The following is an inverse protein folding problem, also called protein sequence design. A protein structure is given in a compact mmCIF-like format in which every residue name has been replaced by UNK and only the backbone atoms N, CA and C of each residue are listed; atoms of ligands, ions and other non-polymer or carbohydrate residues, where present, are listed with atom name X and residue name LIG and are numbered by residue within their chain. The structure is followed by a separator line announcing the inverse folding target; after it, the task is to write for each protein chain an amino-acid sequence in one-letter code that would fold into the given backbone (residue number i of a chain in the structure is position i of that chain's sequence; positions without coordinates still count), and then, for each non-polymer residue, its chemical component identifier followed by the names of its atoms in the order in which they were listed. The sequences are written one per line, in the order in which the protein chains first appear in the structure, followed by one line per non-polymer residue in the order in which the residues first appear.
data_IF_888198673774
#
_entry.id   IF_888198673774
#
_cell.length_a   1.000
_cell.length_b   1.000
_cell.length_c   1.000
_cell.angle_alpha   90.00
_cell.angle_beta   90.00
_cell.angle_gamma   90.00
#
_symmetry.space_group_name_H-M   'P 1'
#
loop_
_entity.id
_entity.type
_entity.pdbx_description
1 polymer ?
#
# COMPACT_ATOMS: atom_id res chain seq x y z
N UNK A 1 14.86 -0.45 5.71
CA UNK A 1 13.26 -0.20 4.84
C UNK A 1 13.34 1.22 5.74
N UNK A 2 13.45 1.64 6.42
CA UNK A 2 13.63 3.30 6.55
C UNK A 2 14.24 3.78 5.02
N UNK A 3 14.80 3.92 4.29
CA UNK A 3 15.14 4.48 3.16
C UNK A 3 14.78 4.08 2.20
N UNK A 4 14.23 3.03 1.83
CA UNK A 4 13.44 2.25 0.57
C UNK A 4 12.37 3.83 0.49
N UNK A 5 11.69 4.22 1.15
CA UNK A 5 10.48 5.58 0.27
C UNK A 5 11.75 6.12 -0.38
N UNK A 6 12.44 6.75 0.28
CA UNK A 6 13.45 7.62 -0.36
C UNK A 6 13.92 7.09 -2.05
N UNK A 7 14.51 5.63 -1.82
CA UNK A 7 14.77 5.32 -3.09
C UNK A 7 13.47 4.90 -4.09
N UNK A 8 12.32 5.09 -3.67
CA UNK A 8 11.46 4.57 -4.70
C UNK A 8 11.09 5.92 -5.43
N UNK A 9 10.94 6.99 -4.65
CA UNK A 9 11.11 8.87 -4.77
C UNK A 9 11.94 8.92 -5.84
N UNK A 10 13.18 8.72 -5.72
CA UNK A 10 14.33 8.86 -6.57
C UNK A 10 14.58 7.87 -7.62
N UNK A 11 13.62 6.88 -7.88
CA UNK A 11 13.50 6.09 -8.80
C UNK A 11 14.72 4.92 -9.23
N UNK A 12 15.35 5.09 -7.63
CA UNK A 12 16.49 4.35 -7.51
C UNK A 12 16.13 2.43 -7.61
N UNK A 13 14.68 2.30 -6.99
CA UNK A 13 14.32 1.23 -7.13
C UNK A 13 12.89 1.51 -7.85
N UNK A 14 12.21 0.40 -8.36
CA UNK A 14 11.38 0.17 -8.81
C UNK A 14 10.38 -0.81 -8.48
N UNK A 15 11.02 -1.86 -7.72
CA UNK A 15 10.40 -2.62 -6.72
C UNK A 15 11.42 -3.10 -5.46
N UNK A 16 10.57 -3.90 -4.74
CA UNK A 16 11.31 -4.81 -3.23
C UNK A 16 10.62 -5.87 -3.04
N UNK A 17 11.73 -6.72 -2.89
CA UNK A 17 10.87 -8.01 -1.83
C UNK A 17 11.35 -8.00 -0.42
N UNK A 18 10.07 -8.60 0.24
CA UNK A 18 10.54 -8.43 1.28
C UNK A 18 9.24 -9.71 1.81
N UNK A 19 9.66 -10.56 2.99
CA UNK A 19 8.66 -11.18 4.10
C UNK A 19 7.65 -10.66 3.99
N UNK A 20 6.75 -12.17 4.30
CA UNK A 20 5.41 -11.54 4.20
C UNK A 20 4.40 -10.08 5.54
N UNK A 21 5.18 -10.74 6.72
CA UNK A 21 4.83 -9.42 7.21
C UNK A 21 5.97 -8.43 7.84
N UNK A 22 6.89 -8.28 7.08
CA UNK A 22 7.71 -7.20 6.91
C UNK A 22 7.20 -5.92 5.64
N UNK A 23 6.80 -6.73 4.73
CA UNK A 23 4.99 -5.90 4.11
C UNK A 23 4.41 -5.83 4.30
N UNK A 24 3.68 -6.15 5.11
CA UNK A 24 2.75 -5.79 6.28
C UNK A 24 3.12 -4.39 7.15
N UNK A 25 3.98 -4.46 7.91
CA UNK A 25 4.46 -3.29 8.72
C UNK A 25 5.00 -1.98 7.39
N UNK A 26 5.64 -1.86 6.52
CA UNK A 26 6.27 -1.32 5.36
C UNK A 26 4.48 -0.31 5.14
N UNK A 27 3.92 -1.56 4.49
CA UNK A 27 2.64 -0.74 3.93
C UNK A 27 1.81 0.19 5.24
N UNK A 28 1.58 -0.60 6.68
CA UNK A 28 1.23 0.39 7.25
C UNK A 28 1.92 1.70 7.75
N UNK A 29 3.19 1.62 8.12
CA UNK A 29 4.13 2.45 8.53
C UNK A 29 4.11 3.77 7.38
N UNK A 30 4.01 3.37 6.17
CA UNK A 30 4.10 4.07 4.91
C UNK A 30 2.72 4.55 4.35
N UNK A 31 1.44 4.16 5.06
CA UNK A 31 -0.10 3.97 4.37
C UNK A 31 0.12 5.15 3.24
N UNK A 32 0.29 6.83 3.52
CA UNK A 32 0.04 7.50 3.22
C UNK A 32 0.71 7.78 1.90
N UNK A 33 2.01 7.11 1.51
CA UNK A 33 3.02 7.14 0.29
C UNK A 33 2.60 6.49 -0.58
N UNK A 34 1.17 5.70 -0.87
CA UNK A 34 0.41 5.23 -1.92
C UNK A 34 1.76 3.51 -2.57
N UNK A 35 1.94 3.21 -1.48
CA UNK A 35 3.14 1.95 -2.06
C UNK A 35 1.52 0.85 -1.96
N UNK A 36 1.72 -0.52 -2.76
CA UNK A 36 0.95 -1.64 -2.98
C UNK A 36 1.88 -2.61 -3.02
N UNK A 37 1.34 -3.55 -2.47
CA UNK A 37 1.95 -4.99 -2.55
C UNK A 37 1.24 -5.80 -4.39
N UNK A 38 2.41 -6.24 -4.67
CA UNK A 38 1.89 -6.98 -6.45
C UNK A 38 2.53 -8.26 -6.11
N UNK A 39 1.36 -9.41 -7.14
CA UNK A 39 1.93 -10.30 -7.30
C UNK A 39 1.56 -11.04 -6.47
N UNK A 40 2.09 -12.46 -6.88
CA UNK A 40 2.02 -13.76 -5.61
C UNK A 40 3.09 -13.99 -4.64
N UNK A 41 2.35 -14.17 -3.40
CA UNK A 41 3.17 -14.57 -2.30
C UNK A 41 3.79 -15.68 -2.35
N UNK A 42 4.81 -16.02 -2.42
CA UNK A 42 5.74 -16.85 -2.56
C UNK A 42 5.87 -16.96 -1.34
N UNK A 43 5.99 -18.63 -0.82
CA UNK A 43 6.08 -19.18 0.67
C UNK A 43 7.50 -20.11 0.47
N UNK A 44 8.24 -18.96 1.08
CA UNK A 44 9.77 -19.51 0.98
C UNK A 44 9.75 -20.17 2.46
N UNK A 45 9.32 -20.22 3.47
CA UNK A 45 9.58 -20.14 4.95
C UNK A 45 8.34 -19.38 5.77
N UNK A 46 9.38 -19.40 6.81
CA UNK A 46 8.54 -18.93 8.72
C UNK A 46 9.58 -18.24 9.68
N UNK A 47 9.21 -18.05 10.49
CA UNK A 47 9.68 -17.40 11.74
C UNK A 47 9.51 -18.85 12.71
N UNK A 48 10.27 -18.76 13.68
CA UNK A 48 10.41 -19.92 14.85
C UNK A 48 11.09 -19.74 15.97
N UNK A 49 11.34 -20.46 16.92
CA UNK A 49 11.96 -20.23 18.10
C UNK A 49 12.92 -21.48 18.03
N UNK A 50 14.23 -21.01 18.63
CA UNK A 50 15.11 -22.34 18.77
C UNK A 50 15.46 -22.56 20.16
N UNK A 51 15.85 -24.08 20.76
CA UNK A 51 16.03 -24.47 21.82
C UNK A 51 17.28 -25.69 21.48
N UNK A 52 18.43 -25.63 22.23
CA UNK A 52 19.41 -26.68 22.31
C UNK A 52 18.78 -27.76 22.21
N UNK A 53 19.24 -28.98 21.60
CA UNK A 53 18.67 -30.39 21.46
C UNK A 53 18.62 -30.93 22.73
N UNK A 54 17.16 -31.55 23.17
CA UNK A 54 16.50 -32.14 24.67
C UNK A 54 16.17 -30.91 25.42
N UNK A 55 16.26 -29.63 25.18
CA UNK A 55 15.35 -28.79 26.09
C UNK A 55 13.58 -29.46 26.25
N UNK A 56 13.48 -29.67 27.72
CA UNK A 56 12.11 -29.47 27.93
C UNK A 56 11.07 -28.73 26.72
N UNK A 57 11.52 -27.54 27.15
CA UNK A 57 10.89 -26.35 26.46
C UNK A 57 10.24 -26.53 25.29
N UNK A 58 10.77 -27.02 24.44
CA UNK A 58 10.05 -27.14 23.07
C UNK A 58 8.88 -27.80 23.22
N UNK A 59 8.47 -28.56 23.73
CA UNK A 59 7.18 -29.07 24.08
C UNK A 59 5.89 -28.08 24.33
N UNK A 60 6.32 -27.37 25.96
CA UNK A 60 5.49 -26.50 26.42
C UNK A 60 5.34 -25.19 25.40
N UNK A 61 6.50 -25.06 24.68
CA UNK A 61 6.06 -23.67 23.87
C UNK A 61 5.76 -23.76 22.53
N UNK A 62 5.54 -25.22 21.91
CA UNK A 62 5.01 -25.58 20.85
C UNK A 62 3.60 -25.81 21.36
N UNK A 63 3.39 -26.29 21.98
CA UNK A 63 1.87 -26.16 22.51
C UNK A 63 1.41 -24.72 22.82
N UNK A 64 1.69 -24.05 23.47
CA UNK A 64 1.34 -22.49 24.28
C UNK A 64 1.45 -22.13 22.60
N UNK A 65 2.53 -22.39 21.60
CA UNK A 65 2.27 -21.18 20.50
C UNK A 65 0.86 -21.48 19.71
N UNK A 66 0.61 -23.12 19.49
CA UNK A 66 -0.48 -23.85 19.16
C UNK A 66 -2.01 -23.59 19.44
N UNK A 67 -2.01 -23.34 20.73
CA UNK A 67 -3.38 -22.59 21.55
C UNK A 67 -3.53 -21.32 20.99
N UNK A 68 -2.49 -20.59 21.57
CA UNK A 68 -2.75 -19.32 20.69
C UNK A 68 -2.81 -19.00 19.13
N UNK A 69 -2.13 -19.56 18.35
CA UNK A 69 -2.63 -19.82 16.55
C UNK A 69 -4.22 -20.09 16.80
N UNK A 70 -4.67 -20.87 17.43
CA UNK A 70 -6.12 -21.71 17.27
C UNK A 70 -7.07 -20.76 17.69
N UNK A 71 -6.62 -20.48 18.85
CA UNK A 71 -7.80 -19.05 19.68
C UNK A 71 -7.98 -17.83 18.49
N UNK A 72 -6.88 -17.71 17.86
CA UNK A 72 -7.23 -16.41 16.27
C UNK A 72 -6.56 -15.58 17.62
N UNK A 73 -6.39 -15.52 18.55
CA UNK A 73 -4.97 -14.02 19.43
C UNK A 73 -4.63 -13.63 18.64
N UNK A 74 -3.45 -14.72 17.58
CA UNK A 74 -2.48 -14.11 16.68
C UNK A 74 -2.69 -13.16 15.87
N UNK A 75 -4.18 -13.51 15.30
CA UNK A 75 -4.81 -12.48 14.10
C UNK A 75 -5.27 -10.95 14.84
N UNK A 76 -5.75 -11.01 15.92
CA UNK A 76 -6.20 -10.35 16.60
C UNK A 76 -5.16 -9.71 16.72
N UNK A 77 -4.00 -9.86 17.34
CA UNK A 77 -2.78 -8.80 17.73
C UNK A 77 -2.31 -8.43 16.54
N UNK A 78 -1.81 -8.92 15.82
CA UNK A 78 -1.23 -8.49 14.49
C UNK A 78 -2.16 -7.41 13.48
N UNK A 79 -3.46 -7.63 13.60
CA UNK A 79 -4.57 -6.50 13.24
C UNK A 79 -4.41 -5.50 14.14
N UNK A 80 -4.49 -5.37 15.38
CA UNK A 80 -3.72 -4.41 16.37
C UNK A 80 -2.43 -3.62 16.03
N UNK A 81 -1.78 -4.26 16.00
CA UNK A 81 -0.48 -3.91 15.86
C UNK A 81 -0.52 -2.87 14.73
N UNK A 82 -0.98 -3.67 13.56
CA UNK A 82 -0.87 -2.93 12.51
C UNK A 82 -1.81 -2.03 12.04
N UNK A 83 -3.01 -1.97 12.84
CA UNK A 83 -3.77 -0.88 13.19
C UNK A 83 -3.30 0.14 13.85
N UNK A 84 -2.61 0.25 14.96
CA UNK A 84 -2.06 1.37 15.84
C UNK A 84 -0.91 2.06 14.53
N UNK A 85 -0.04 1.34 14.06
CA UNK A 85 1.07 1.77 12.89
C UNK A 85 0.55 2.50 12.03
N UNK A 86 -0.48 2.31 11.68
CA UNK A 86 -1.02 2.89 10.47
C UNK A 86 -1.77 4.17 10.87
N UNK A 87 -2.72 4.04 12.23
CA UNK A 87 -2.62 5.57 12.73
C UNK A 87 -1.87 6.19 13.00
N UNK A 88 -0.66 5.89 13.28
CA UNK A 88 0.72 6.47 13.69
C UNK A 88 1.05 7.26 12.65
N UNK A 89 1.12 6.91 11.45
CA UNK A 89 1.44 7.07 10.08
C UNK A 89 0.88 8.11 9.18
N UNK A 90 -0.82 7.81 9.24
CA UNK A 90 -1.62 8.80 8.91
C UNK A 90 -1.79 10.28 9.70
N UNK A 91 -1.44 10.11 10.97
CA UNK A 91 -1.37 11.45 11.76
C UNK A 91 0.04 11.94 11.30
N UNK A 92 1.14 11.80 11.23
CA UNK A 92 2.07 11.82 10.90
C UNK A 92 2.15 12.19 9.05
N UNK A 93 1.35 11.60 8.06
CA UNK A 93 1.29 12.40 7.09
C UNK A 93 0.05 13.88 7.25
N UNK A 94 -0.45 13.46 8.03
CA UNK A 94 -1.10 15.12 7.92
C UNK A 94 -0.49 16.62 8.55
N UNK A 95 0.33 15.87 9.41
CA UNK A 95 0.88 16.99 9.48
C UNK A 95 2.08 17.62 8.47
N UNK A 96 2.44 16.91 8.24
CA UNK A 96 3.29 16.89 6.78
C UNK A 96 2.39 17.70 5.33
N UNK A 97 1.37 17.14 5.14
CA UNK A 97 0.72 18.06 4.31
C UNK A 97 -0.26 19.46 5.61
N UNK A 98 0.09 19.77 6.49
CA UNK A 98 -0.41 20.89 7.40
C UNK A 98 1.23 22.18 6.74
N UNK A 99 1.88 21.52 6.12
CA UNK A 99 3.14 22.49 5.95
C UNK A 99 3.12 22.41 4.42
N UNK A 100 2.67 21.64 3.46
CA UNK A 100 2.58 21.78 2.19
C UNK A 100 1.13 21.33 1.43
N UNK A 101 0.54 22.35 1.77
CA UNK A 101 -0.61 23.02 1.05
C UNK A 101 -1.35 22.28 -0.21
N UNK A 102 -2.72 21.42 0.88
CA UNK A 102 -3.70 21.01 0.35
C UNK A 102 -3.28 20.85 -1.45
N UNK A 103 -2.58 19.64 -1.33
CA UNK A 103 -2.43 18.86 -3.07
C UNK A 103 -3.72 17.80 -3.02
N UNK A 104 -5.34 17.41 -2.31
CA UNK A 104 -5.95 16.63 -2.31
C UNK A 104 -5.63 16.41 -4.10
N UNK A 105 -5.86 15.45 -4.45
CA UNK A 105 -5.38 14.77 -5.66
C UNK A 105 -6.51 15.23 -6.58
N UNK A 106 -7.38 16.34 -6.57
CA UNK A 106 -8.06 16.87 -7.74
C UNK A 106 -7.64 16.22 -9.42
N UNK A 107 -8.02 15.24 -9.68
CA UNK A 107 -7.31 15.07 -11.09
C UNK A 107 -7.68 15.99 -12.11
N UNK A 108 -6.97 16.89 -12.09
CA UNK A 108 -6.86 18.26 -12.88
C UNK A 108 -7.65 18.43 -14.27
N UNK A 109 -7.65 19.32 -14.84
CA UNK A 109 -8.54 19.45 -15.61
C UNK A 109 -7.80 18.59 -17.20
N UNK A 110 -6.60 17.98 -17.03
CA UNK A 110 -6.14 18.15 -17.74
C UNK A 110 -6.90 16.71 -19.00
N UNK A 111 -7.60 15.71 -18.57
CA UNK A 111 -8.29 14.73 -19.20
C UNK A 111 -9.67 15.18 -19.81
N UNK A 112 -9.86 16.39 -19.05
CA UNK A 112 -11.20 16.89 -19.59
C UNK A 112 -10.92 17.64 -20.74
N UNK A 113 -9.74 18.39 -21.18
CA UNK A 113 -9.20 19.53 -22.16
C UNK A 113 -9.57 17.99 -23.59
N UNK A 114 -8.72 16.83 -23.37
CA UNK A 114 -8.72 15.92 -24.26
C UNK A 114 -10.67 16.05 -25.05
N UNK A 115 -11.46 15.62 -23.75
CA UNK A 115 -12.72 15.24 -23.78
C UNK A 115 -13.31 16.36 -24.66
N UNK A 116 -13.27 17.74 -24.47
CA UNK A 116 -13.75 18.79 -25.01
C UNK A 116 -13.00 18.90 -26.39
N UNK A 117 -12.03 18.80 -27.34
CA UNK A 117 -11.59 18.72 -28.16
C UNK A 117 -12.19 17.61 -29.01
N UNK A 118 -12.67 16.84 -28.70
CA UNK A 118 -13.06 15.54 -29.36
C UNK A 118 -14.50 15.80 -29.86
N UNK A 119 -15.33 16.40 -28.57
CA UNK A 119 -16.47 17.00 -28.87
C UNK A 119 -16.90 18.20 -29.74
N UNK A 120 -15.61 19.17 -29.55
CA UNK A 120 -15.31 20.48 -30.40
C UNK A 120 -15.69 19.67 -32.10
N UNK A 121 -14.42 18.78 -31.94
CA UNK A 121 -14.24 18.82 -33.59
C UNK A 121 -15.92 18.01 -34.24
N UNK A 122 -16.43 16.92 -33.69
CA UNK A 122 -17.74 16.18 -33.83
C UNK A 122 -18.99 17.68 -34.03
N UNK A 123 -19.32 18.45 -33.30
CA UNK A 123 -19.40 19.41 -33.29
C UNK A 123 -19.24 20.57 -34.76
N UNK A 124 -18.32 20.85 -35.24
CA UNK A 124 -17.74 21.57 -35.95
C UNK A 124 -17.96 20.76 -37.63
N UNK A 125 -17.67 19.12 -37.59
CA UNK A 125 -17.95 19.07 -38.72
C UNK A 125 -19.63 18.75 -38.93
N UNK A 126 -20.60 18.23 -38.02
CA UNK A 126 -21.99 18.35 -37.71
C UNK A 126 -22.50 19.47 -38.28
N UNK A 127 -21.96 20.71 -38.33
CA UNK A 127 -22.49 21.61 -38.47
C UNK A 127 -21.65 22.50 -40.24
N UNK A 128 -21.03 21.98 -40.82
CA UNK A 128 -20.31 22.28 -41.78
C UNK A 128 -21.18 21.21 -42.13
N UNK A 129 -21.31 19.93 -42.37
CA UNK A 129 -22.27 19.52 -43.17
C UNK A 129 -23.87 19.81 -43.15
N UNK A 130 -24.39 20.72 -42.05
CA UNK A 130 -25.34 21.09 -42.23
C UNK A 130 -25.48 22.15 -43.26
N UNK A 131 -24.40 23.02 -43.21
CA UNK A 131 -24.55 24.10 -44.06
C UNK A 131 -24.32 24.17 -45.88
N UNK A 132 -23.57 23.06 -46.21
CA UNK A 132 -23.37 22.19 -47.08
C UNK A 132 -24.35 21.43 -48.30
N UNK A 133 -25.15 20.89 -47.01
CA UNK A 133 -26.01 19.95 -47.49
C UNK A 133 -27.84 21.16 -47.47
N UNK A 134 -27.95 22.06 -46.83
CA UNK A 134 -29.08 23.16 -47.00
C UNK A 134 -28.53 24.34 -47.98
#
# INVERSE_FOLDING_TARGET
MSDYPAAFEKKEIEAAFFVAPHAKVFLAKYSCKGFIKVGNIFRLGGFGFVFPKGSSLVADISEALLNVIESGETEQLEKNMLNEIESESKANCSSLESNKGKNNSSIGLQPFLALFSICSFFAILALSYHMICC
#
